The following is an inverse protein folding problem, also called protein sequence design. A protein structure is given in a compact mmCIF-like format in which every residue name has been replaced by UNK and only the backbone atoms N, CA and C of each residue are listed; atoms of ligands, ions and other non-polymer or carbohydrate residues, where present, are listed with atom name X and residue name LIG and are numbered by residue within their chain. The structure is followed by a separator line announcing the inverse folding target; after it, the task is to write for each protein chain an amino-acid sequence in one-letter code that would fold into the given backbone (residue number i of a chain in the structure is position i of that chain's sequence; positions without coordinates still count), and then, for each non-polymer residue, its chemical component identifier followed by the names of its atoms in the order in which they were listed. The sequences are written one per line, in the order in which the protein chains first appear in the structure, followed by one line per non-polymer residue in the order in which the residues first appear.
data_IF_885046651045
#
_entry.id   IF_885046651045
#
_cell.length_a   1.000
_cell.length_b   1.000
_cell.length_c   1.000
_cell.angle_alpha   90.00
_cell.angle_beta   90.00
_cell.angle_gamma   90.00
#
_symmetry.space_group_name_H-M   'P 1'
#
loop_
_entity.id
_entity.type
_entity.pdbx_description
1 polymer ?
#
# COMPACT_ATOMS: atom_id res chain seq x y z
N UNK A 1 -4.42 22.92 33.92
CA UNK A 1 -3.05 21.53 33.90
C UNK A 1 -1.90 21.95 33.43
N UNK A 2 -1.24 20.70 33.36
CA UNK A 2 0.27 20.70 32.88
C UNK A 2 -0.17 20.40 31.37
N UNK A 3 0.68 20.92 30.35
CA UNK A 3 0.29 20.96 28.85
C UNK A 3 1.65 20.62 28.21
N UNK A 4 2.33 19.72 26.90
CA UNK A 4 3.10 19.03 26.43
C UNK A 4 2.82 19.50 25.25
N UNK A 5 4.05 20.09 24.40
CA UNK A 5 3.93 19.85 23.21
C UNK A 5 5.10 19.54 22.54
N UNK A 6 5.47 19.04 21.32
CA UNK A 6 6.59 18.41 20.47
C UNK A 6 6.57 19.44 19.14
N UNK A 7 7.28 20.48 19.06
CA UNK A 7 7.65 20.64 18.00
C UNK A 7 9.01 20.44 17.59
N UNK A 8 8.90 20.82 15.59
CA UNK A 8 10.16 20.81 15.32
C UNK A 8 11.34 21.53 15.68
N UNK A 9 12.41 20.84 15.95
CA UNK A 9 13.48 21.84 15.79
C UNK A 9 14.26 22.31 14.78
N UNK A 10 13.93 22.15 13.61
CA UNK A 10 13.98 22.17 12.27
C UNK A 10 12.70 22.72 11.31
N UNK A 11 13.30 23.46 10.20
CA UNK A 11 12.82 24.00 9.36
C UNK A 11 12.22 23.72 8.09
N UNK A 12 10.90 23.63 7.93
CA UNK A 12 10.54 22.53 6.43
C UNK A 12 9.92 23.36 5.45
N UNK A 13 10.46 23.08 4.50
CA UNK A 13 9.90 23.77 3.16
C UNK A 13 9.16 23.08 2.48
N UNK A 14 7.96 23.98 2.14
CA UNK A 14 6.69 23.68 0.96
C UNK A 14 6.87 23.30 -0.30
N UNK A 15 6.44 22.64 -0.92
CA UNK A 15 6.54 22.33 -2.72
C UNK A 15 7.09 23.51 -3.14
N UNK A 16 6.59 24.73 -2.60
CA UNK A 16 7.53 25.62 -3.73
C UNK A 16 8.52 26.34 -2.87
N UNK A 17 9.37 25.42 -2.11
CA UNK A 17 10.85 25.87 -1.56
C UNK A 17 10.59 26.78 -0.54
N UNK A 18 9.39 27.63 -0.31
CA UNK A 18 9.67 28.39 0.91
C UNK A 18 9.04 28.00 2.44
N UNK A 19 10.34 28.06 3.30
CA UNK A 19 10.07 28.02 4.90
C UNK A 19 8.31 27.97 5.05
N UNK A 20 8.03 26.92 5.95
CA UNK A 20 6.94 26.67 7.08
C UNK A 20 7.37 26.45 7.87
N UNK A 21 6.27 27.21 9.02
CA UNK A 21 6.29 26.88 10.08
C UNK A 21 4.97 25.46 10.29
N UNK A 22 5.57 24.37 10.78
CA UNK A 22 4.54 22.72 10.63
C UNK A 22 3.45 22.94 11.98
N UNK A 23 3.59 23.70 12.90
CA UNK A 23 3.56 23.66 14.47
C UNK A 23 3.60 22.48 14.78
N UNK A 24 2.85 22.13 16.11
CA UNK A 24 3.25 21.09 17.00
C UNK A 24 2.81 19.97 16.29
N UNK A 25 3.39 19.21 16.17
CA UNK A 25 3.29 17.57 15.81
C UNK A 25 3.29 16.25 16.59
N UNK A 26 3.04 16.52 18.03
CA UNK A 26 2.23 16.16 19.15
C UNK A 26 1.99 16.91 19.87
N UNK A 27 1.00 16.86 20.95
CA UNK A 27 0.94 17.42 21.61
C UNK A 27 0.08 16.33 22.62
N UNK A 28 -0.47 16.74 23.95
CA UNK A 28 -1.21 16.67 25.03
C UNK A 28 -1.07 16.95 26.63
N UNK A 29 -1.21 16.68 27.52
CA UNK A 29 -1.28 17.24 28.91
C UNK A 29 -2.60 16.25 30.00
N UNK A 30 -2.84 17.07 31.12
CA UNK A 30 -3.12 16.42 31.92
C UNK A 30 -4.70 16.89 32.08
N UNK A 31 -5.65 16.34 31.90
CA UNK A 31 -7.07 16.76 31.75
C UNK A 31 -7.93 16.30 32.75
N UNK A 32 -7.51 16.64 34.04
CA UNK A 32 -8.68 16.23 35.30
C UNK A 32 -10.24 15.89 35.04
N UNK A 33 -10.16 17.52 34.36
CA UNK A 33 -12.23 17.67 34.46
C UNK A 33 -12.44 17.29 32.74
N UNK A 34 -12.20 16.77 32.51
CA UNK A 34 -12.61 16.35 31.30
C UNK A 34 -13.55 15.23 31.11
N UNK A 35 -13.14 14.05 31.95
CA UNK A 35 -14.08 13.29 32.09
C UNK A 35 -15.85 14.13 33.17
N UNK A 36 -15.45 15.24 33.88
CA UNK A 36 -16.05 15.22 35.20
C UNK A 36 -17.42 16.16 33.79
N UNK A 37 -16.92 16.93 32.98
CA UNK A 37 -17.79 17.52 31.75
C UNK A 37 -18.74 16.25 31.35
N UNK A 38 -19.01 14.89 31.44
CA UNK A 38 -19.77 13.98 30.92
C UNK A 38 -20.16 12.93 31.88
N UNK A 39 -19.47 13.12 33.12
CA UNK A 39 -19.96 12.61 34.68
C UNK A 39 -19.69 13.22 35.94
N UNK A 40 -20.43 13.24 36.51
CA UNK A 40 -20.26 14.15 37.96
C UNK A 40 -19.29 13.32 39.08
N UNK A 41 -18.48 12.81 37.74
CA UNK A 41 -17.25 12.11 38.98
C UNK A 41 -15.67 12.75 38.28
N UNK A 42 -14.58 13.35 39.10
CA UNK A 42 -13.56 13.51 38.99
C UNK A 42 -12.68 13.00 38.71
N UNK A 43 -12.11 12.72 37.76
CA UNK A 43 -11.20 11.33 37.23
C UNK A 43 -9.61 12.17 37.08
N UNK A 44 -8.77 11.78 37.48
CA UNK A 44 -7.31 11.97 36.76
C UNK A 44 -6.92 11.65 35.44
N UNK A 45 -6.99 12.59 34.51
CA UNK A 45 -6.55 11.96 32.88
C UNK A 45 -5.46 12.33 32.30
N UNK A 46 -5.03 11.68 31.65
CA UNK A 46 -3.68 12.27 30.97
C UNK A 46 -3.77 11.31 29.37
N UNK A 47 -2.97 12.35 28.63
CA UNK A 47 -3.49 12.19 27.11
C UNK A 47 -2.51 12.70 26.12
N UNK A 48 -2.10 12.15 25.24
CA UNK A 48 -1.65 12.66 24.12
C UNK A 48 -1.94 12.56 22.58
N UNK A 49 -1.84 13.11 21.67
CA UNK A 49 -2.27 12.94 20.32
C UNK A 49 -1.34 13.08 19.41
N UNK A 50 -1.20 12.57 18.54
CA UNK A 50 0.06 12.56 17.39
C UNK A 50 -0.76 13.11 16.23
N UNK A 51 -0.16 14.50 15.66
CA UNK A 51 -0.73 14.94 14.53
C UNK A 51 -0.11 14.36 13.01
N UNK A 52 -0.71 12.94 12.72
CA UNK A 52 0.02 11.93 11.65
C UNK A 52 -0.05 12.35 10.54
N UNK A 53 -0.73 13.77 10.24
CA UNK A 53 -0.60 14.40 8.82
C UNK A 53 0.71 15.16 8.80
N UNK A 54 0.87 15.51 9.72
CA UNK A 54 1.88 16.98 10.04
C UNK A 54 3.19 16.16 9.92
N UNK A 55 3.29 14.65 10.39
CA UNK A 55 4.23 13.60 10.75
C UNK A 55 4.81 13.55 9.44
N UNK A 56 3.81 13.01 8.83
CA UNK A 56 3.93 12.38 7.19
C UNK A 56 4.17 13.34 6.61
N UNK A 57 3.91 14.73 6.21
CA UNK A 57 4.59 15.65 5.78
C UNK A 57 5.80 16.05 5.81
N UNK A 58 6.61 15.72 7.61
CA UNK A 58 7.80 16.00 7.51
C UNK A 58 8.45 15.17 7.31
N UNK A 59 8.38 13.64 7.27
CA UNK A 59 8.80 12.52 7.54
C UNK A 59 9.01 12.36 5.84
N UNK A 60 8.00 12.85 4.99
CA UNK A 60 8.27 12.89 3.43
C UNK A 60 9.68 14.37 2.88
N UNK A 61 9.26 15.52 3.59
CA UNK A 61 10.15 16.58 3.19
C UNK A 61 11.38 16.23 3.84
N UNK A 62 11.81 15.41 4.72
CA UNK A 62 13.37 15.04 5.12
C UNK A 62 14.01 13.65 4.23
N UNK A 63 12.79 13.28 3.08
CA UNK A 63 13.63 11.75 2.61
C UNK A 63 13.82 10.87 3.88
N UNK A 64 12.89 10.64 5.15
CA UNK A 64 13.23 10.23 6.16
C UNK A 64 11.99 8.65 6.13
N UNK A 65 11.08 8.76 4.85
CA UNK A 65 9.96 7.80 4.44
C UNK A 65 10.72 7.32 2.71
N UNK A 66 11.89 6.40 2.80
CA UNK A 66 12.12 5.59 1.65
C UNK A 66 10.82 5.17 1.12
N UNK A 67 10.38 5.83 -0.05
CA UNK A 67 9.03 5.23 -0.77
C UNK A 67 9.13 3.65 -0.93
N UNK A 68 9.16 2.42 -0.09
CA UNK A 68 8.60 1.54 -0.40
C UNK A 68 8.27 1.79 -1.81
N UNK A 69 9.05 1.15 -3.33
CA UNK A 69 8.03 0.72 -4.49
C UNK A 69 6.97 -0.88 -3.86
N UNK A 70 5.57 -0.05 -2.98
CA UNK A 70 4.74 -1.59 -2.11
C UNK A 70 3.55 -0.79 -3.45
N UNK A 71 3.40 -0.98 -4.64
CA UNK A 71 2.42 -1.26 -5.60
C UNK A 71 2.48 -2.99 -5.84
N UNK A 72 1.18 -3.26 -5.81
CA UNK A 72 0.59 -4.41 -5.66
C UNK A 72 0.89 -4.72 -6.94
N UNK A 73 1.10 -6.45 -6.89
CA UNK A 73 0.47 -7.12 -7.82
C UNK A 73 -0.70 -7.20 -8.25
N UNK A 74 -1.50 -7.43 -9.17
CA UNK A 74 -2.83 -7.50 -9.95
C UNK A 74 -2.84 -8.78 -10.51
N UNK A 75 -4.26 -8.86 -9.79
CA UNK A 75 -4.88 -10.65 -10.59
C UNK A 75 -5.70 -10.08 -11.25
N UNK A 76 -5.41 -10.52 -12.13
CA UNK A 76 -6.93 -10.44 -13.31
C UNK A 76 -8.13 -11.06 -13.30
N UNK A 77 -9.04 -10.96 -13.37
CA UNK A 77 -10.27 -11.79 -13.34
C UNK A 77 -10.82 -11.77 -15.07
N UNK A 78 -10.52 -13.18 -15.29
CA UNK A 78 -11.01 -13.56 -16.91
C UNK A 78 -12.38 -14.16 -16.83
N UNK A 79 -12.81 -15.03 -16.14
CA UNK A 79 -13.77 -15.23 -15.87
C UNK A 79 -14.59 -15.69 -14.49
N UNK A 80 -15.83 -15.35 -14.33
CA UNK A 80 -15.91 -14.98 -12.68
C UNK A 80 -16.32 -16.45 -12.17
N UNK A 81 -16.91 -17.48 -12.69
CA UNK A 81 -16.54 -18.48 -12.22
C UNK A 81 -15.22 -19.26 -11.81
N UNK A 82 -14.19 -18.57 -12.26
CA UNK A 82 -12.98 -19.10 -11.33
C UNK A 82 -12.81 -18.38 -10.12
N UNK A 83 -13.59 -17.21 -9.76
CA UNK A 83 -13.59 -16.37 -8.74
C UNK A 83 -12.54 -17.16 -7.43
N UNK A 84 -13.20 -18.05 -6.70
CA UNK A 84 -12.26 -19.09 -5.84
C UNK A 84 -10.53 -19.02 -6.22
N UNK A 85 -10.35 -19.52 -7.32
CA UNK A 85 -8.91 -19.36 -7.18
C UNK A 85 -8.13 -18.29 -7.71
N UNK A 86 -8.93 -17.23 -8.07
CA UNK A 86 -8.55 -15.93 -7.88
C UNK A 86 -8.12 -15.45 -6.41
N UNK A 87 -9.17 -15.85 -5.44
CA UNK A 87 -8.99 -15.34 -4.00
C UNK A 87 -7.74 -16.39 -3.72
N UNK A 88 -7.72 -17.35 -3.82
CA UNK A 88 -6.41 -18.74 -3.20
C UNK A 88 -5.23 -18.37 -3.80
N UNK A 89 -4.97 -17.67 -4.91
CA UNK A 89 -4.32 -17.19 -5.24
C UNK A 89 -3.61 -15.80 -4.82
N UNK A 90 -4.38 -15.03 -4.51
CA UNK A 90 -4.66 -13.71 -3.64
C UNK A 90 -3.89 -13.92 -1.98
N UNK A 91 -4.09 -14.74 -1.49
CA UNK A 91 -4.34 -15.42 -0.05
C UNK A 91 -2.77 -15.79 -0.57
N UNK A 92 -2.44 -16.80 -0.92
CA UNK A 92 -1.14 -17.58 -1.24
C UNK A 92 0.25 -16.26 -1.85
N UNK A 93 0.12 -15.30 -2.55
CA UNK A 93 0.87 -13.83 -2.28
C UNK A 93 0.76 -13.24 -1.12
N UNK A 94 0.05 -13.13 -0.43
CA UNK A 94 0.33 -12.40 0.80
C UNK A 94 0.60 -12.78 1.86
N UNK A 95 0.05 -14.36 2.27
CA UNK A 95 1.21 -15.50 2.98
C UNK A 95 2.83 -15.59 2.47
N UNK A 96 2.96 -14.88 1.61
CA UNK A 96 4.43 -14.56 1.07
C UNK A 96 5.05 -13.76 0.51
N UNK A 97 3.65 -12.69 2.11
CA UNK A 97 4.78 -11.24 1.79
C UNK A 97 4.84 -10.00 0.18
N UNK A 98 3.86 -10.99 -0.52
CA UNK A 98 3.50 -9.69 -1.49
C UNK A 98 2.07 -9.23 -1.48
N UNK A 99 2.71 -8.35 -1.73
CA UNK A 99 1.38 -6.95 -1.49
C UNK A 99 0.76 -7.70 -2.91
N UNK A 100 -0.51 -7.75 -2.98
CA UNK A 100 -1.43 -7.76 -3.52
C UNK A 100 -2.80 -7.50 -3.92
N UNK A 101 -2.92 -7.71 -5.07
CA UNK A 101 -4.71 -6.88 -4.99
C UNK A 101 -5.39 -7.81 -6.46
N UNK A 102 -6.44 -8.23 -6.32
CA UNK A 102 -7.89 -8.61 -6.76
C UNK A 102 -8.02 -7.65 -7.76
N UNK A 103 -8.34 -7.85 -9.19
CA UNK A 103 -8.96 -6.71 -9.85
C UNK A 103 -11.14 -6.86 -9.64
N UNK A 104 -11.33 -5.94 -9.01
CA UNK A 104 -12.76 -5.89 -8.31
C UNK A 104 -13.99 -6.56 -9.62
N UNK A 105 -13.86 -5.60 -10.89
CA UNK A 105 -14.79 -5.46 -11.91
C UNK A 105 -14.37 -6.87 -13.11
N UNK A 106 -15.20 -8.16 -12.58
CA UNK A 106 -15.08 -8.94 -13.58
C UNK A 106 -15.58 -8.75 -15.14
N UNK A 107 -16.50 -7.68 -14.76
CA UNK A 107 -17.29 -7.20 -16.60
C UNK A 107 -16.03 -6.30 -17.22
N UNK A 108 -14.96 -6.28 -16.54
CA UNK A 108 -13.96 -5.45 -18.08
C UNK A 108 -13.59 -6.48 -18.64
N UNK A 109 -12.94 -6.13 -19.48
CA UNK A 109 -11.93 -6.80 -20.73
C UNK A 109 -10.53 -6.77 -19.56
N UNK A 110 -9.33 -7.84 -20.02
CA UNK A 110 -8.35 -7.97 -19.78
C UNK A 110 -7.29 -6.43 -20.03
N UNK A 111 -7.70 -5.67 -20.97
CA UNK A 111 -7.03 -4.35 -21.32
C UNK A 111 -7.43 -3.95 -20.53
N UNK A 112 -8.37 -3.32 -20.43
CA UNK A 112 -8.55 -2.30 -19.11
C UNK A 112 -8.11 -2.54 -17.65
N UNK A 113 -8.20 -3.89 -16.92
CA UNK A 113 -7.33 -4.18 -16.10
C UNK A 113 -5.81 -3.91 -16.27
N UNK A 114 -5.35 -4.44 -17.58
CA UNK A 114 -4.00 -4.10 -17.69
C UNK A 114 -3.83 -2.68 -17.22
N UNK A 115 -4.60 -1.54 -18.25
CA UNK A 115 -4.68 -0.23 -18.10
C UNK A 115 -4.68 0.44 -16.74
N UNK A 116 -5.89 -0.25 -15.66
CA UNK A 116 -5.70 -0.14 -14.41
C UNK A 116 -4.27 -0.09 -13.68
N UNK A 117 -3.97 -1.47 -14.44
CA UNK A 117 -2.60 -1.78 -13.46
C UNK A 117 -1.53 -0.82 -13.64
N UNK A 118 -1.25 -0.64 -14.43
CA UNK A 118 -0.11 0.57 -15.45
C UNK A 118 -0.11 2.02 -14.59
N UNK A 119 -1.95 2.12 -14.97
CA UNK A 119 -2.27 3.87 -13.90
C UNK A 119 -1.62 3.83 -12.36
N UNK A 120 -1.87 2.29 -11.92
CA UNK A 120 -2.03 2.70 -10.15
C UNK A 120 -0.42 1.67 -10.14
N UNK A 121 0.52 1.83 -11.55
CA UNK A 121 1.85 1.52 -10.89
C UNK A 121 2.52 -0.31 -10.69
N UNK A 122 1.27 -1.31 -11.11
CA UNK A 122 2.40 -2.58 -10.60
C UNK A 122 2.52 -3.01 -11.17
N UNK A 123 3.92 -3.23 -10.47
CA UNK A 123 5.14 -4.27 -11.04
C UNK A 123 4.62 -4.75 -12.00
N UNK A 124 3.66 -5.93 -11.75
CA UNK A 124 3.52 -7.72 -12.43
C UNK A 124 1.78 -7.56 -12.56
N UNK A 125 1.17 -7.84 -13.64
CA UNK A 125 0.05 -8.30 -13.65
C UNK A 125 -0.02 -9.88 -13.66
N UNK A 126 -1.12 -10.65 -12.60
CA UNK A 126 -0.85 -12.07 -13.17
C UNK A 126 -1.98 -12.11 -13.87
N UNK A 127 -2.25 -13.18 -14.89
CA UNK A 127 -3.30 -13.34 -15.65
C UNK A 127 -3.24 -15.08 -15.61
N UNK A 128 -4.42 -15.30 -15.28
CA UNK A 128 -5.13 -16.91 -14.97
C UNK A 128 -6.28 -17.17 -15.19
N UNK A 129 -6.48 -17.75 -16.79
CA UNK A 129 -7.41 -18.27 -17.69
C UNK A 129 -7.94 -19.60 -17.45
N UNK A 130 -9.04 -20.14 -18.46
CA UNK A 130 -8.62 -21.77 -17.87
C UNK A 130 -7.80 -22.46 -18.53
N UNK A 131 -7.09 -22.18 -19.06
CA UNK A 131 -5.46 -22.80 -19.28
C UNK A 131 -4.94 -22.71 -18.20
N UNK A 132 -4.65 -21.67 -17.96
CA UNK A 132 -3.33 -21.94 -16.85
C UNK A 132 -4.40 -22.37 -15.22
N UNK A 133 -5.75 -22.36 -15.42
CA UNK A 133 -6.09 -23.64 -14.41
C UNK A 133 -6.15 -24.72 -14.64
N UNK A 134 -6.38 -24.87 -15.95
CA UNK A 134 -6.03 -26.49 -15.83
C UNK A 134 -4.58 -27.16 -16.00
N UNK A 135 -3.56 -26.27 -16.05
CA UNK A 135 -2.45 -26.47 -16.18
C UNK A 135 -1.67 -26.28 -14.61
N UNK A 136 -2.46 -25.49 -14.22
CA UNK A 136 -2.01 -25.10 -12.55
C UNK A 136 -0.71 -24.04 -12.71
N UNK A 137 -0.72 -23.47 -13.62
CA UNK A 137 0.09 -22.44 -13.67
C UNK A 137 -0.39 -21.32 -14.18
N UNK A 138 0.44 -20.05 -14.15
CA UNK A 138 0.34 -18.52 -13.86
C UNK A 138 1.13 -17.78 -14.62
N UNK A 139 0.49 -17.26 -15.82
CA UNK A 139 1.02 -16.20 -16.79
C UNK A 139 1.42 -14.74 -16.50
N UNK A 140 2.58 -14.27 -15.88
CA UNK A 140 3.09 -13.11 -15.36
C UNK A 140 3.63 -11.83 -16.36
N UNK A 141 2.20 -11.21 -16.57
CA UNK A 141 3.06 -9.43 -17.31
C UNK A 141 3.80 -9.15 -16.02
N UNK A 142 5.35 -8.64 -16.77
CA UNK A 142 5.69 -7.95 -16.64
C UNK A 142 5.52 -6.18 -16.73
N UNK A 143 4.63 -5.14 -16.01
CA UNK A 143 4.56 -3.99 -16.64
C UNK A 143 5.83 -2.98 -16.58
N UNK A 144 6.83 -3.34 -15.34
CA UNK A 144 7.92 -2.11 -15.93
C UNK A 144 9.00 -2.63 -16.62
N UNK A 145 8.57 -3.48 -17.71
CA UNK A 145 9.42 -3.89 -18.79
C UNK A 145 9.65 -2.79 -19.89
N UNK A 146 10.62 -2.88 -20.82
CA UNK A 146 9.87 -1.76 -22.13
C UNK A 146 10.03 -2.58 -23.43
N UNK A 147 9.82 -4.06 -22.92
CA UNK A 147 9.62 -5.35 -23.66
C UNK A 147 7.78 -5.07 -24.15
N UNK A 148 7.32 -4.84 -25.38
CA UNK A 148 6.25 -5.31 -25.68
C UNK A 148 5.92 -7.05 -25.49
N UNK A 149 5.22 -7.06 -24.55
CA UNK A 149 4.93 -8.67 -24.50
C UNK A 149 6.03 -9.15 -23.48
N UNK A 150 6.40 -8.34 -22.75
CA UNK A 150 6.91 -9.46 -21.65
C UNK A 150 6.07 -10.52 -20.79
N UNK A 151 5.81 -11.62 -21.31
CA UNK A 151 5.16 -12.29 -20.74
C UNK A 151 5.97 -13.69 -19.97
N UNK A 152 5.26 -14.29 -18.96
CA UNK A 152 5.99 -16.16 -18.81
C UNK A 152 5.03 -16.56 -18.06
N UNK A 153 5.14 -17.72 -18.45
CA UNK A 153 4.32 -18.69 -17.72
C UNK A 153 4.97 -19.50 -16.82
N UNK A 154 4.58 -19.65 -15.29
CA UNK A 154 5.18 -20.19 -14.26
C UNK A 154 4.59 -21.27 -13.64
N UNK A 155 4.73 -22.22 -13.58
CA UNK A 155 4.15 -23.43 -12.39
C UNK A 155 3.95 -22.22 -10.60
N UNK A 156 3.33 -23.02 -10.06
CA UNK A 156 2.86 -22.72 -8.71
C UNK A 156 3.95 -22.42 -7.31
N UNK A 157 4.96 -23.58 -7.70
CA UNK A 157 6.16 -23.32 -7.19
C UNK A 157 7.22 -22.34 -6.89
N UNK A 158 7.26 -21.92 -9.08
CA UNK A 158 8.29 -20.90 -9.15
C UNK A 158 7.68 -19.66 -9.01
N UNK A 159 5.82 -19.32 -8.82
CA UNK A 159 5.52 -18.29 -8.57
C UNK A 159 6.02 -17.26 -7.84
N UNK A 160 6.40 -17.51 -6.94
CA UNK A 160 7.09 -16.18 -5.51
C UNK A 160 8.14 -15.86 -6.32
N UNK A 161 8.92 -16.66 -6.48
CA UNK A 161 10.34 -16.62 -6.74
C UNK A 161 10.32 -15.49 -8.01
N UNK A 162 9.93 -15.74 -8.91
CA UNK A 162 9.60 -15.13 -10.42
C UNK A 162 9.14 -13.32 -10.28
N UNK A 163 7.92 -13.13 -9.37
CA UNK A 163 7.81 -12.36 -9.09
C UNK A 163 8.62 -11.35 -8.10
N UNK A 164 9.10 -11.85 -7.33
CA UNK A 164 10.38 -11.02 -6.62
C UNK A 164 11.44 -10.84 -7.10
N UNK A 165 11.70 -11.89 -8.73
CA UNK A 165 12.95 -11.55 -9.36
C UNK A 165 12.16 -9.52 -10.65
N UNK A 166 10.91 -9.68 -10.58
CA UNK A 166 10.77 -8.66 -11.05
C UNK A 166 10.30 -7.46 -10.25
N UNK A 167 10.10 -7.48 -8.65
CA UNK A 167 9.77 -6.59 -8.16
C UNK A 167 10.87 -6.18 -7.80
N UNK A 168 12.43 -6.95 -7.08
CA UNK A 168 13.63 -6.65 -6.68
C UNK A 168 14.41 -6.54 -7.39
N UNK A 169 14.44 -6.39 -8.53
CA UNK A 169 15.32 -6.00 -9.86
C UNK A 169 15.37 -4.73 -10.29
N UNK A 170 14.37 -4.33 -9.94
CA UNK A 170 14.61 -2.29 -9.94
C UNK A 170 14.40 -1.38 -8.85
N UNK A 171 15.99 -1.66 -8.00
CA UNK A 171 15.50 -0.34 -6.83
C UNK A 171 15.16 0.99 -7.55
#
# INVERSE_FOLDING_TARGET
GFCVETNLNFKVKNPKGKEINVGSICSGGRFDGLIARFKSVDFPATGMSIGVDRLLFVLNQIGSIKQRNNEPVLICILDSKYLKKYYETLDYLRENGINSELYLDSSKNLKKQLTYADKKGCPVAIIVGEFEIKENKFTLKNLKSSKENDQKTVSKESLIDEIKKIIWKNP
#
